data_IF_353668007962
#
_entry.id   IF_353668007962
#
_cell.length_a   1.000
_cell.length_b   1.000
_cell.length_c   1.000
_cell.angle_alpha   90.00
_cell.angle_beta   90.00
_cell.angle_gamma   90.00
#
_symmetry.space_group_name_H-M   'P 1'
#
loop_
_entity.id
_entity.type
_entity.pdbx_description
1 polymer ?
#
# COMPACT_ATOMS: atom_id res chain seq x y z
N UNK A 1 11.84 73.69 18.77
CA UNK A 1 12.66 73.42 19.67
C UNK A 1 13.42 72.19 18.44
N UNK A 2 14.83 72.84 18.03
CA UNK A 2 15.41 72.17 17.11
C UNK A 2 16.60 71.24 17.41
N UNK A 3 16.70 70.22 16.98
CA UNK A 3 18.04 70.08 16.23
C UNK A 3 19.02 69.20 17.92
N UNK A 4 19.89 68.08 17.29
CA UNK A 4 20.53 67.56 17.46
C UNK A 4 21.93 67.71 17.73
N UNK A 5 22.67 67.63 18.40
CA UNK A 5 23.68 66.48 17.98
C UNK A 5 24.71 65.74 18.92
N UNK A 6 25.45 64.74 18.29
CA UNK A 6 25.82 63.31 18.82
C UNK A 6 27.42 63.16 19.76
N UNK A 7 27.57 62.07 20.22
CA UNK A 7 28.55 61.67 19.84
C UNK A 7 28.77 59.72 21.05
N UNK A 8 29.46 59.12 20.69
CA UNK A 8 30.20 58.53 19.72
C UNK A 8 30.59 56.98 19.52
N UNK A 9 31.06 55.90 18.81
CA UNK A 9 31.58 55.08 18.57
C UNK A 9 31.48 53.64 20.06
N UNK A 10 31.44 52.40 19.45
CA UNK A 10 31.90 51.74 18.61
C UNK A 10 31.22 50.04 18.67
N UNK A 11 31.10 49.52 17.73
CA UNK A 11 31.03 48.59 16.39
C UNK A 11 31.02 47.47 17.43
N UNK A 12 29.94 46.16 17.01
CA UNK A 12 29.86 44.98 17.08
C UNK A 12 29.05 44.39 15.98
N UNK A 13 29.66 44.28 14.70
CA UNK A 13 29.10 43.27 13.71
C UNK A 13 28.72 42.10 14.12
N UNK A 14 27.44 41.50 14.16
CA UNK A 14 26.94 39.82 14.41
C UNK A 14 25.94 39.97 13.35
N UNK A 15 26.28 39.51 12.22
CA UNK A 15 25.16 39.20 11.29
C UNK A 15 24.41 38.11 11.99
N UNK A 16 23.56 37.88 12.54
CA UNK A 16 22.63 36.81 12.99
C UNK A 16 21.75 36.40 11.41
N UNK A 17 22.58 35.54 10.71
CA UNK A 17 22.14 34.71 9.58
C UNK A 17 20.61 34.26 10.51
N UNK A 18 19.63 34.03 10.43
CA UNK A 18 18.17 32.85 10.74
C UNK A 18 18.79 32.35 9.80
N UNK A 19 19.56 31.11 10.01
CA UNK A 19 19.07 30.14 9.34
C UNK A 19 18.12 29.39 9.52
N UNK A 20 17.26 29.26 8.34
CA UNK A 20 15.81 28.57 8.01
C UNK A 20 16.74 27.31 7.56
N UNK A 21 16.43 26.29 8.68
CA UNK A 21 16.81 24.50 8.94
C UNK A 21 15.53 24.25 8.02
N UNK A 22 15.97 23.82 6.83
CA UNK A 22 14.97 23.38 6.10
C UNK A 22 14.45 22.13 6.82
N UNK A 23 13.20 21.88 7.21
CA UNK A 23 12.58 20.95 8.12
C UNK A 23 13.08 19.75 7.56
N UNK A 24 14.23 19.16 7.79
CA UNK A 24 14.54 18.07 7.64
C UNK A 24 13.63 16.44 8.53
N UNK A 25 12.22 16.56 8.11
CA UNK A 25 11.69 15.57 8.77
C UNK A 25 11.99 14.28 7.55
N UNK A 26 12.59 12.97 8.06
CA UNK A 26 13.34 12.67 6.74
C UNK A 26 11.82 11.68 6.02
N UNK A 27 11.78 11.99 4.38
CA UNK A 27 10.85 11.48 4.16
C UNK A 27 11.10 9.91 3.77
N UNK A 28 10.21 9.37 4.54
CA UNK A 28 10.09 7.66 4.76
C UNK A 28 9.29 7.55 3.80
N UNK A 29 10.16 6.16 2.84
CA UNK A 29 10.25 5.50 1.45
C UNK A 29 9.54 4.45 1.85
N UNK A 30 9.59 3.96 2.96
CA UNK A 30 8.82 2.37 2.93
C UNK A 30 9.06 2.82 4.97
N UNK A 31 7.86 1.48 5.19
CA UNK A 31 7.77 1.35 6.66
C UNK A 31 8.77 0.74 7.65
N UNK A 32 10.22 0.53 7.07
CA UNK A 32 11.35 -0.32 7.61
C UNK A 32 12.27 0.59 7.50
N UNK A 33 11.89 2.18 7.65
CA UNK A 33 12.51 3.57 7.93
C UNK A 33 12.04 4.04 9.24
N UNK A 34 10.85 3.37 9.88
CA UNK A 34 10.23 4.09 10.74
C UNK A 34 11.12 3.61 11.93
N UNK A 35 11.40 4.70 13.28
CA UNK A 35 11.68 4.19 14.02
C UNK A 35 11.73 3.31 14.62
N UNK A 36 12.70 2.95 15.29
CA UNK A 36 12.54 1.19 16.56
C UNK A 36 11.71 1.47 17.32
N UNK A 37 10.64 0.69 17.31
CA UNK A 37 9.54 0.41 18.35
C UNK A 37 8.21 1.57 18.12
N UNK A 38 8.29 1.83 16.90
CA UNK A 38 6.90 2.47 16.47
C UNK A 38 6.09 1.22 16.70
N UNK A 39 4.71 1.98 16.66
CA UNK A 39 3.37 0.95 16.79
C UNK A 39 2.94 0.69 15.22
N UNK A 40 1.86 0.01 15.12
CA UNK A 40 1.45 -0.58 14.04
C UNK A 40 0.47 0.12 13.66
N UNK A 41 0.35 1.33 12.37
CA UNK A 41 -0.13 1.79 12.09
C UNK A 41 -0.16 2.45 10.87
N UNK A 42 -1.33 3.90 10.61
CA UNK A 42 -1.39 4.35 8.90
C UNK A 42 -0.27 5.28 9.17
N UNK A 43 1.10 5.63 8.10
CA UNK A 43 1.96 6.32 7.99
C UNK A 43 1.44 6.72 6.56
N UNK A 44 2.08 8.12 6.66
CA UNK A 44 2.54 9.04 5.43
C UNK A 44 4.20 8.52 4.69
N UNK A 45 3.67 7.37 3.64
CA UNK A 45 4.89 7.36 2.91
C UNK A 45 5.41 8.17 1.55
N UNK A 46 6.33 8.34 0.96
CA UNK A 46 6.96 8.68 0.24
C UNK A 46 8.09 7.93 -0.75
N UNK A 47 7.78 7.12 -1.48
CA UNK A 47 8.71 6.10 -2.19
C UNK A 47 9.01 7.81 -3.05
N UNK A 48 10.60 6.73 -3.22
CA UNK A 48 11.37 7.71 -4.44
C UNK A 48 10.93 7.58 -5.76
N UNK A 49 10.89 9.14 -5.76
CA UNK A 49 10.14 9.67 -7.28
C UNK A 49 8.67 9.47 -7.46
N UNK A 50 7.90 9.54 -6.34
CA UNK A 50 6.75 8.94 -6.20
C UNK A 50 6.25 10.08 -5.43
N UNK A 51 4.29 9.96 -5.36
CA UNK A 51 3.53 10.84 -4.33
C UNK A 51 3.97 10.18 -2.91
N UNK A 52 3.14 10.75 -1.94
CA UNK A 52 3.13 10.62 -0.96
C UNK A 52 1.52 9.98 -0.61
N UNK A 53 1.67 8.66 -0.03
CA UNK A 53 0.56 7.64 -0.35
C UNK A 53 0.44 6.97 1.53
N UNK A 54 -0.74 7.22 1.96
CA UNK A 54 -0.60 6.96 3.71
C UNK A 54 -0.93 5.02 3.41
N UNK A 55 -0.26 4.65 4.08
CA UNK A 55 0.33 3.21 4.27
C UNK A 55 0.05 2.61 5.43
N UNK A 56 -0.68 0.96 5.86
CA UNK A 56 -0.13 0.69 7.03
C UNK A 56 1.23 -0.29 7.05
N UNK A 57 1.69 0.53 8.03
CA UNK A 57 2.82 0.09 8.56
C UNK A 57 2.84 -1.09 9.84
N UNK A 58 2.89 -2.08 9.56
CA UNK A 58 3.03 -3.13 10.64
C UNK A 58 4.49 -3.67 11.61
N UNK A 59 4.13 -3.23 12.96
CA UNK A 59 5.56 -3.19 13.80
C UNK A 59 5.22 -3.69 15.23
N UNK A 60 3.70 -3.91 15.49
CA UNK A 60 3.71 -4.79 16.99
C UNK A 60 3.08 -5.99 16.21
N UNK A 61 2.94 -6.29 15.45
CA UNK A 61 2.58 -8.31 15.31
C UNK A 61 3.10 -8.76 14.31
N UNK A 62 3.52 -10.25 14.25
CA UNK A 62 3.66 -10.91 13.74
C UNK A 62 2.76 -11.49 12.64
N UNK A 63 1.62 -10.85 12.26
CA UNK A 63 0.30 -11.75 11.98
C UNK A 63 0.61 -11.30 10.16
N UNK A 64 0.23 -12.34 9.50
CA UNK A 64 -0.02 -12.24 7.67
C UNK A 64 -0.49 -11.64 7.55
N UNK A 65 0.44 -10.84 6.11
CA UNK A 65 0.17 -9.88 5.35
C UNK A 65 -1.65 -9.83 4.73
N UNK A 66 -2.28 -11.11 4.90
CA UNK A 66 -3.96 -11.13 4.24
C UNK A 66 -4.51 -10.95 6.20
N UNK A 67 -4.38 -11.21 6.90
CA UNK A 67 -4.92 -10.67 7.98
C UNK A 67 -4.95 -9.05 8.34
N UNK A 68 -4.28 -7.99 7.74
CA UNK A 68 -3.87 -6.97 7.54
C UNK A 68 -5.24 -6.28 6.58
N UNK A 69 -4.69 -7.10 5.71
CA UNK A 69 -6.21 -7.38 4.47
C UNK A 69 -7.55 -7.37 4.83
N UNK A 70 -7.62 -7.97 5.28
CA UNK A 70 -8.74 -8.36 6.15
C UNK A 70 -9.00 -7.14 7.03
N UNK A 71 -8.81 -7.03 8.22
CA UNK A 71 -8.34 -5.88 9.28
C UNK A 71 -8.92 -4.57 8.06
N UNK A 72 -8.35 -4.17 7.28
CA UNK A 72 -8.47 -3.03 6.56
C UNK A 72 -9.68 -2.63 5.99
N UNK A 73 -10.05 -4.14 5.41
CA UNK A 73 -11.16 -4.09 4.15
C UNK A 73 -12.32 -4.12 5.15
N UNK A 74 -12.51 -4.95 6.47
CA UNK A 74 -13.53 -5.13 7.58
C UNK A 74 -13.96 -3.55 7.67
N UNK A 75 -13.27 -2.65 7.85
CA UNK A 75 -13.66 -1.16 8.52
C UNK A 75 -14.62 -0.31 8.03
N UNK A 76 -15.03 -0.28 6.67
CA UNK A 76 -15.88 0.23 5.64
C UNK A 76 -15.82 -0.35 4.40
N UNK A 77 -16.38 -0.45 3.75
CA UNK A 77 -16.47 -0.45 1.91
C UNK A 77 -15.08 0.51 1.74
N UNK A 78 -14.48 -0.22 0.99
CA UNK A 78 -12.96 0.40 0.19
C UNK A 78 -13.10 0.31 -1.23
N UNK A 79 -13.23 1.15 -2.30
CA UNK A 79 -12.74 0.61 -3.40
C UNK A 79 -11.27 0.49 -3.50
N UNK A 80 -10.98 -0.71 -4.69
CA UNK A 80 -9.66 -1.14 -4.96
C UNK A 80 -9.28 -1.02 -6.06
N UNK A 81 -8.18 -0.06 -6.41
CA UNK A 81 -7.83 0.49 -8.08
C UNK A 81 -6.52 -0.49 -8.28
N UNK A 82 -6.41 -1.44 -9.13
CA UNK A 82 -4.96 -1.78 -10.02
C UNK A 82 -4.10 -0.86 -10.95
N UNK A 83 -3.54 -1.16 -11.21
CA UNK A 83 -2.62 -0.33 -11.89
C UNK A 83 -1.44 -1.37 -12.49
N UNK A 84 -1.59 -1.59 -13.87
CA UNK A 84 -0.72 -1.92 -14.84
C UNK A 84 -0.09 -1.25 -15.70
N UNK A 85 1.11 -1.53 -15.88
CA UNK A 85 2.39 -1.07 -17.05
C UNK A 85 3.07 -2.58 -17.27
N UNK A 86 2.95 -2.07 -18.83
CA UNK A 86 3.64 -3.21 -19.54
C UNK A 86 4.93 -2.59 -20.07
N UNK A 87 6.26 -3.50 -20.32
CA UNK A 87 7.50 -3.29 -20.81
C UNK A 87 7.34 -2.06 -21.50
N UNK A 88 6.98 -2.26 -22.31
CA UNK A 88 6.24 -0.58 -23.28
C UNK A 88 5.87 0.75 -22.99
N UNK A 89 5.70 0.87 -21.63
CA UNK A 89 5.37 1.63 -21.11
C UNK A 89 3.41 1.89 -21.27
N UNK A 90 2.81 1.20 -21.84
CA UNK A 90 1.55 1.41 -21.72
C UNK A 90 0.75 0.77 -20.58
N UNK A 91 0.19 1.96 -19.82
CA UNK A 91 -0.40 1.74 -18.71
C UNK A 91 -2.22 1.64 -18.64
N UNK A 92 -2.17 0.53 -18.18
CA UNK A 92 -3.83 0.31 -18.13
C UNK A 92 -4.96 0.03 -16.65
N UNK A 93 -5.92 0.14 -16.43
CA UNK A 93 -6.32 -0.17 -15.07
C UNK A 93 -7.60 -1.01 -14.44
N UNK A 94 -7.61 -1.13 -13.31
CA UNK A 94 -9.12 -2.37 -13.19
C UNK A 94 -9.71 -1.33 -12.00
N UNK A 95 -10.58 -1.13 -11.31
CA UNK A 95 -11.05 -0.59 -10.48
C UNK A 95 -12.20 -1.13 -9.53
N UNK A 96 -12.42 -1.77 -8.84
CA UNK A 96 -13.44 -2.58 -7.77
C UNK A 96 -14.02 -1.87 -7.20
N UNK A 97 -15.56 -1.58 -6.68
CA UNK A 97 -15.72 -0.33 -6.03
C UNK A 97 -16.02 -0.94 -4.26
N UNK A 98 -16.34 -2.26 -4.73
CA UNK A 98 -16.07 -2.71 -2.90
C UNK A 98 -15.43 -3.99 -3.56
N UNK A 99 -14.15 -4.19 -2.03
CA UNK A 99 -13.62 -5.28 -2.10
C UNK A 99 -13.86 -6.08 -0.61
N UNK A 100 -13.90 -7.02 -0.73
CA UNK A 100 -13.72 -7.50 1.01
C UNK A 100 -12.92 -9.20 0.95
N UNK A 101 -12.07 -9.32 1.54
CA UNK A 101 -11.35 -10.39 2.22
C UNK A 101 -11.80 -11.00 3.51
N UNK A 102 -12.44 -12.15 3.75
CA UNK A 102 -12.65 -13.47 4.59
C UNK A 102 -11.12 -13.42 5.28
N UNK A 103 -11.59 -13.66 6.65
CA UNK A 103 -10.22 -14.08 8.14
C UNK A 103 -9.89 -15.64 7.79
N UNK A 104 -8.99 -15.51 8.66
CA UNK A 104 -8.50 -16.83 8.11
C UNK A 104 -9.31 -18.05 8.66
N UNK A 105 -9.95 -18.21 9.06
CA UNK A 105 -11.19 -19.06 9.53
C UNK A 105 -12.02 -19.55 7.98
N UNK A 106 -12.10 -18.15 6.95
CA UNK A 106 -12.65 -18.60 5.74
C UNK A 106 -11.72 -18.70 4.41
N UNK A 107 -10.44 -19.11 5.27
CA UNK A 107 -9.65 -19.02 4.27
C UNK A 107 -9.25 -17.81 3.31
N UNK A 108 -9.63 -16.65 4.23
CA UNK A 108 -9.42 -15.39 3.51
C UNK A 108 -10.47 -15.15 1.96
N UNK A 109 -11.52 -15.90 2.26
CA UNK A 109 -12.13 -15.61 0.41
C UNK A 109 -12.15 -14.25 0.03
N UNK A 110 -12.02 -14.11 -1.25
CA UNK A 110 -12.81 -12.79 -1.89
C UNK A 110 -13.95 -12.51 -2.28
N UNK A 111 -14.02 -11.30 -1.98
CA UNK A 111 -15.09 -11.08 -2.83
C UNK A 111 -14.72 -9.48 -3.59
N UNK A 112 -15.47 -9.63 -4.71
CA UNK A 112 -14.81 -8.29 -5.35
C UNK A 112 -16.44 -7.87 -6.21
N UNK A 113 -16.55 -6.31 -6.59
CA UNK A 113 -17.78 -6.02 -7.07
C UNK A 113 -17.67 -4.89 -7.99
N UNK A 114 -18.65 -4.32 -9.01
CA UNK A 114 -18.46 -2.84 -9.40
C UNK A 114 -17.15 -2.90 -10.09
N UNK A 115 -17.04 -3.74 -11.30
CA UNK A 115 -15.31 -3.88 -11.79
C UNK A 115 -15.92 -2.35 -12.76
N UNK A 116 -14.97 -1.84 -13.09
CA UNK A 116 -14.61 -0.63 -13.91
C UNK A 116 -13.20 -0.30 -14.55
N UNK A 117 -12.37 -0.17 -15.52
CA UNK A 117 -11.68 0.00 -16.07
C UNK A 117 -10.95 -0.42 -17.26
N UNK A 118 -9.45 -0.36 -18.20
CA UNK A 118 -9.14 -0.30 -19.33
C UNK A 118 -8.42 -1.66 -19.31
N UNK A 119 -7.72 -2.13 -18.51
CA UNK A 119 -7.43 -3.46 -18.28
C UNK A 119 -7.82 -4.74 -18.64
N UNK A 120 -9.62 -4.91 -18.88
CA UNK A 120 -10.51 -5.73 -19.04
C UNK A 120 -10.60 -6.64 -17.70
N UNK A 121 -11.55 -7.43 -17.16
CA UNK A 121 -11.94 -7.97 -15.68
C UNK A 121 -11.07 -9.15 -15.66
N UNK A 122 -10.36 -9.33 -15.30
CA UNK A 122 -9.17 -10.75 -15.28
C UNK A 122 -9.42 -11.31 -14.14
N UNK A 123 -10.27 -11.22 -13.11
CA UNK A 123 -10.78 -11.80 -12.23
C UNK A 123 -11.22 -13.27 -12.54
N UNK A 124 -11.38 -13.68 -13.48
CA UNK A 124 -11.47 -15.19 -14.27
C UNK A 124 -10.74 -15.92 -14.82
N UNK A 125 -10.65 -17.36 -14.33
CA UNK A 125 -9.31 -18.15 -15.05
C UNK A 125 -9.73 -17.90 -16.20
N UNK A 126 -8.99 -19.00 -16.85
CA UNK A 126 -8.67 -19.24 -18.58
C UNK A 126 -9.82 -20.27 -18.63
N UNK A 127 -10.73 -20.96 -17.97
CA UNK A 127 -11.83 -22.03 -18.26
C UNK A 127 -13.14 -21.00 -17.89
N UNK A 128 -13.36 -19.42 -17.64
CA UNK A 128 -14.06 -18.54 -17.33
C UNK A 128 -14.42 -18.57 -15.82
N UNK A 129 -13.93 -19.49 -15.13
CA UNK A 129 -14.32 -19.88 -13.58
C UNK A 129 -14.12 -18.47 -13.09
N UNK A 130 -15.09 -17.48 -12.12
CA UNK A 130 -14.98 -16.95 -11.61
C UNK A 130 -13.97 -16.86 -10.78
N UNK A 131 -13.16 -15.77 -10.20
CA UNK A 131 -12.66 -16.04 -9.01
C UNK A 131 -13.13 -15.45 -7.81
N UNK A 132 -14.16 -14.77 -8.08
CA UNK A 132 -14.65 -13.87 -6.81
C UNK A 132 -15.40 -14.87 -6.20
N UNK A 133 -15.11 -15.32 -4.80
CA UNK A 133 -15.41 -16.04 -3.99
C UNK A 133 -14.59 -17.52 -3.44
N UNK A 134 -13.83 -17.19 -4.49
CA UNK A 134 -12.12 -18.15 -4.55
C UNK A 134 -11.57 -17.93 -2.99
N UNK A 135 -11.10 -18.91 -2.42
CA UNK A 135 -9.99 -19.41 -1.07
C UNK A 135 -9.12 -18.78 -1.30
N UNK A 136 -8.27 -18.37 -0.35
CA UNK A 136 -6.23 -17.85 -0.76
C UNK A 136 -5.66 -19.49 -0.73
N UNK A 137 -5.07 -19.74 -1.71
CA UNK A 137 -4.25 -20.43 -1.88
C UNK A 137 -2.80 -20.06 -2.04
N UNK A 138 -1.80 -21.16 -1.17
CA UNK A 138 -0.53 -20.56 -1.01
C UNK A 138 0.15 -22.20 -2.06
N UNK A 139 1.82 -22.31 -1.83
CA UNK A 139 2.79 -23.40 -1.75
C UNK A 139 1.87 -24.53 -1.27
N UNK A 140 2.15 -23.94 0.01
CA UNK A 140 1.75 -24.97 1.41
C UNK A 140 0.59 -25.06 1.90
N UNK A 141 -0.42 -24.32 1.68
CA UNK A 141 -1.43 -24.54 1.66
C UNK A 141 -2.73 -24.61 0.55
N UNK A 142 -3.32 -25.27 -0.04
CA UNK A 142 -4.37 -25.89 -1.05
C UNK A 142 -5.28 -25.28 -0.78
N UNK A 143 -5.90 -24.66 -1.28
CA UNK A 143 -7.65 -24.07 -1.12
C UNK A 143 -8.46 -24.17 -1.90
N UNK A 144 -7.23 -24.36 -3.69
CA UNK A 144 -8.24 -24.07 -5.12
C UNK A 144 -8.98 -24.69 -5.55
N UNK A 145 -9.77 -24.98 -6.39
CA UNK A 145 -10.52 -25.94 -6.64
C UNK A 145 -10.15 -26.82 -7.80
N UNK A 146 -8.69 -27.25 -8.16
CA UNK A 146 -8.39 -27.92 -9.05
C UNK A 146 -8.07 -28.85 -8.27
N UNK A 147 -8.94 -30.24 -8.96
CA UNK A 147 -8.44 -31.51 -8.27
C UNK A 147 -7.66 -32.51 -8.50
N UNK A 148 -6.48 -31.95 -9.46
CA UNK A 148 -5.19 -32.98 -9.49
C UNK A 148 -4.07 -32.09 -9.45
N UNK A 149 -3.92 -30.77 -8.63
CA UNK A 149 -2.50 -30.06 -8.49
C UNK A 149 -3.30 -28.93 -7.65
N UNK A 150 -2.12 -28.78 -6.82
CA UNK A 150 -2.35 -27.24 -6.08
C UNK A 150 -1.26 -26.07 -7.03
N UNK A 151 -2.12 -24.84 -7.27
CA UNK A 151 -1.86 -23.70 -7.97
C UNK A 151 -0.70 -23.28 -7.70
N UNK A 152 -1.03 -22.83 -5.96
CA UNK A 152 0.11 -22.40 -5.43
C UNK A 152 1.34 -22.61 -5.54
N UNK A 153 1.39 -24.09 -5.83
CA UNK A 153 3.24 -24.72 -6.39
C UNK A 153 2.89 -24.35 -7.59
N UNK A 154 2.23 -24.58 -8.32
CA UNK A 154 2.41 -24.68 -9.50
C UNK A 154 2.93 -23.04 -10.11
N UNK A 155 2.08 -22.19 -9.77
CA UNK A 155 2.46 -20.63 -10.17
C UNK A 155 3.79 -20.32 -9.17
N UNK A 156 3.84 -20.97 -8.22
CA UNK A 156 4.87 -20.26 -7.38
C UNK A 156 4.29 -18.78 -6.53
N UNK A 157 2.83 -18.61 -6.41
CA UNK A 157 2.27 -17.74 -6.06
C UNK A 157 1.06 -17.94 -4.82
N UNK A 158 1.18 -16.69 -4.06
CA UNK A 158 -0.09 -16.33 -2.76
C UNK A 158 -1.21 -15.79 -4.15
N UNK A 159 -2.32 -16.86 -3.95
CA UNK A 159 -3.62 -16.06 -4.81
C UNK A 159 -4.76 -16.81 -4.64
N UNK A 160 -6.11 -15.97 -4.87
CA UNK A 160 -7.32 -16.51 -5.24
C UNK A 160 -7.37 -17.55 -6.35
N UNK A 161 -6.58 -18.42 -6.61
CA UNK A 161 -6.75 -19.47 -7.98
C UNK A 161 -8.17 -19.81 -7.58
N UNK A 162 -8.79 -20.25 -9.03
CA UNK A 162 -9.64 -20.49 -9.33
C UNK A 162 -8.97 -21.98 -9.56
N UNK A 163 -9.53 -22.29 -11.13
CA UNK A 163 -8.27 -23.50 -11.73
C UNK A 163 -7.02 -23.38 -12.01
N UNK A 164 -6.01 -22.55 -11.19
CA UNK A 164 -4.44 -21.98 -11.47
C UNK A 164 -4.42 -20.69 -12.20
N UNK A 165 -5.46 -19.92 -12.36
CA UNK A 165 -6.08 -19.07 -13.19
C UNK A 165 -5.17 -19.28 -14.52
#
# INVERSE_FOLDING_TARGET
>A
MECSPKSEQAQESQILMKTHTPDITPQLKDCSELPPGTSSGVYDITPVNGPTISVFCEMDTGNGGNDYLHAILRQRSYQVRFEVEDFSGNTAYAIYSAMYVGDESTNYTLSLTGYEGTAGNAMVDHNGTPMNGMMFTTRDRDNDISTSHNCGNIKKSGWWHASCT
#
